data_IF_542017943037
#
_entry.id   IF_542017943037
#
_cell.length_a   1.000
_cell.length_b   1.000
_cell.length_c   1.000
_cell.angle_alpha   90.00
_cell.angle_beta   90.00
_cell.angle_gamma   90.00
#
_symmetry.space_group_name_H-M   'P 1'
#
loop_
_entity.id
_entity.type
_entity.pdbx_description
1 polymer ?
#
# COMPACT_ATOMS: atom_id res chain seq x y z
N UNK A 1 -17.94 -36.07 -43.22
CA UNK A 1 -18.81 -34.79 -43.16
C UNK A 1 -18.18 -34.35 -42.00
N UNK A 2 -17.10 -33.00 -41.90
CA UNK A 2 -16.75 -32.61 -41.22
C UNK A 2 -15.83 -31.58 -41.84
N UNK A 3 -16.43 -30.07 -42.00
CA UNK A 3 -15.99 -29.00 -42.40
C UNK A 3 -15.14 -28.02 -41.85
N UNK A 4 -13.52 -28.25 -41.93
CA UNK A 4 -12.34 -27.10 -41.72
C UNK A 4 -13.28 -25.65 -41.57
N UNK A 5 -13.25 -25.07 -40.44
CA UNK A 5 -13.24 -23.63 -40.76
C UNK A 5 -11.88 -22.75 -40.29
N UNK A 6 -11.54 -22.29 -41.82
CA UNK A 6 -10.50 -21.81 -41.46
C UNK A 6 -10.53 -20.31 -42.01
N UNK A 7 -10.68 -18.89 -41.16
CA UNK A 7 -10.60 -17.68 -41.89
C UNK A 7 -9.69 -16.64 -40.90
N UNK A 8 -8.76 -16.52 -41.06
CA UNK A 8 -8.40 -15.32 -41.77
C UNK A 8 -8.25 -14.35 -41.08
N UNK A 9 -6.90 -13.24 -40.86
CA UNK A 9 -6.37 -12.13 -40.06
C UNK A 9 -6.90 -11.20 -41.96
N UNK A 10 -7.13 -10.44 -41.22
CA UNK A 10 -7.55 -8.93 -42.27
C UNK A 10 -6.46 -7.78 -41.70
N UNK A 11 -5.93 -6.82 -41.65
CA UNK A 11 -5.24 -6.32 -41.51
C UNK A 11 -6.02 -4.88 -42.23
N UNK A 12 -6.16 -3.90 -40.55
CA UNK A 12 -6.49 -2.53 -41.33
C UNK A 12 -6.06 -1.44 -40.85
N UNK A 13 -4.61 -1.21 -41.04
CA UNK A 13 -3.90 0.36 -40.87
C UNK A 13 -3.69 0.84 -42.23
N UNK A 14 -4.97 2.24 -41.61
CA UNK A 14 -4.70 3.52 -42.37
C UNK A 14 -4.62 4.86 -41.54
N UNK A 15 -3.93 5.53 -41.32
CA UNK A 15 -3.45 6.72 -41.50
C UNK A 15 -5.28 8.07 -40.94
N UNK A 16 -4.48 8.90 -40.01
CA UNK A 16 -5.52 10.18 -40.05
C UNK A 16 -4.40 10.66 -39.30
N UNK A 17 -3.00 11.37 -39.97
CA UNK A 17 -2.21 11.96 -39.43
C UNK A 17 -2.41 13.65 -40.39
N UNK A 18 -2.66 14.90 -39.97
CA UNK A 18 -2.72 16.25 -40.35
C UNK A 18 -3.40 17.04 -40.11
N UNK A 19 -2.83 18.23 -39.02
CA UNK A 19 -3.74 19.56 -39.09
C UNK A 19 -3.35 20.45 -38.19
N UNK A 20 -2.12 20.87 -37.34
CA UNK A 20 -1.98 22.17 -37.44
C UNK A 20 -2.42 23.12 -36.56
N UNK A 21 -1.64 23.62 -35.65
CA UNK A 21 -2.17 24.69 -34.88
C UNK A 21 -0.85 25.32 -34.51
N UNK A 22 -0.12 26.54 -35.30
CA UNK A 22 0.71 27.08 -34.76
C UNK A 22 0.33 28.39 -33.66
N UNK A 23 1.53 29.10 -33.11
CA UNK A 23 1.59 30.02 -32.31
C UNK A 23 1.20 29.39 -30.79
N UNK A 24 1.79 30.14 -29.75
CA UNK A 24 2.16 31.29 -29.36
C UNK A 24 3.78 31.11 -28.68
N UNK A 25 5.01 31.60 -28.92
CA UNK A 25 5.88 31.75 -28.08
C UNK A 25 5.70 32.69 -26.58
N UNK A 26 5.81 32.55 -25.71
CA UNK A 26 6.56 33.32 -24.40
C UNK A 26 7.26 32.92 -23.53
N UNK A 27 8.33 33.06 -23.31
CA UNK A 27 9.74 32.91 -22.90
C UNK A 27 9.81 33.82 -21.49
N UNK A 28 11.41 32.68 -20.82
CA UNK A 28 11.56 33.20 -19.89
C UNK A 28 12.04 32.25 -18.33
N UNK A 29 12.71 31.41 -17.84
CA UNK A 29 13.04 31.68 -16.31
C UNK A 29 13.41 30.56 -16.19
N UNK A 30 14.55 30.24 -15.62
CA UNK A 30 15.55 30.10 -14.75
C UNK A 30 15.95 28.09 -15.32
N UNK A 31 17.10 28.11 -16.19
CA UNK A 31 17.57 26.50 -16.41
C UNK A 31 18.62 26.53 -14.86
N UNK A 32 18.36 25.84 -13.90
CA UNK A 32 19.35 24.91 -12.67
C UNK A 32 20.09 24.03 -13.37
N UNK A 33 21.57 24.48 -13.90
CA UNK A 33 22.26 22.98 -14.60
C UNK A 33 22.64 22.29 -13.01
N UNK A 34 22.36 21.81 -12.81
CA UNK A 34 23.35 20.54 -11.51
C UNK A 34 24.53 19.96 -12.38
N UNK A 35 25.41 20.13 -12.14
CA UNK A 35 26.49 19.33 -12.78
C UNK A 35 26.94 18.03 -11.85
N UNK A 36 27.27 17.67 -13.68
CA UNK A 36 28.00 15.97 -13.22
C UNK A 36 28.94 16.43 -12.18
N UNK A 37 28.96 15.06 -11.05
CA UNK A 37 29.99 14.33 -10.30
C UNK A 37 30.29 12.79 -10.36
N UNK A 38 31.00 12.68 -12.30
CA UNK A 38 31.08 10.97 -12.76
C UNK A 38 32.31 10.68 -11.80
N UNK A 39 31.88 9.55 -10.67
CA UNK A 39 33.13 9.15 -10.49
C UNK A 39 33.84 7.75 -11.12
N UNK A 40 34.18 8.52 -11.74
CA UNK A 40 35.03 6.69 -13.14
C UNK A 40 36.03 6.23 -12.08
N UNK A 41 35.58 4.95 -11.53
CA UNK A 41 36.65 4.16 -11.11
C UNK A 41 36.98 3.04 -12.26
N UNK A 42 38.44 3.52 -12.71
CA UNK A 42 38.61 2.83 -14.07
C UNK A 42 39.96 1.62 -13.11
N UNK A 43 39.90 0.14 -13.15
CA UNK A 43 40.80 -0.74 -12.34
C UNK A 43 40.81 -1.85 -13.76
N UNK A 44 41.49 -1.20 -14.45
CA UNK A 44 41.94 -2.24 -15.23
C UNK A 44 43.07 -2.91 -14.41
N UNK A 45 43.22 -4.58 -14.93
CA UNK A 45 43.58 -5.69 -14.55
C UNK A 45 44.08 -7.06 -15.38
N UNK A 46 44.23 -6.53 -16.47
CA UNK A 46 44.35 -7.80 -17.21
C UNK A 46 45.95 -8.60 -16.97
N UNK A 47 45.76 -9.70 -16.61
CA UNK A 47 47.12 -10.77 -16.38
C UNK A 47 46.71 -12.52 -17.86
N UNK A 48 47.30 -11.88 -18.53
CA UNK A 48 46.87 -13.65 -18.93
C UNK A 48 48.49 -14.28 -18.20
N UNK A 49 47.93 -15.38 -17.96
CA UNK A 49 48.42 -16.79 -17.16
C UNK A 49 48.81 -17.59 -18.27
N UNK A 50 49.41 -18.57 -18.85
CA UNK A 50 49.32 -19.80 -19.38
C UNK A 50 48.71 -20.79 -18.63
N UNK A 51 48.07 -21.83 -19.50
CA UNK A 51 48.41 -23.29 -19.61
C UNK A 51 48.85 -24.01 -18.19
N UNK A 52 48.00 -24.82 -17.94
CA UNK A 52 48.24 -25.93 -17.04
C UNK A 52 46.68 -26.96 -17.03
N UNK A 53 46.56 -28.15 -17.70
CA UNK A 53 45.40 -28.79 -17.81
C UNK A 53 45.34 -29.46 -16.56
N UNK A 54 44.63 -29.36 -15.43
CA UNK A 54 44.28 -30.54 -14.70
C UNK A 54 44.50 -31.76 -15.05
N UNK A 55 44.58 -32.80 -14.34
CA UNK A 55 44.52 -34.48 -14.34
C UNK A 55 43.10 -34.26 -14.04
N UNK A 56 42.37 -35.50 -14.88
CA UNK A 56 41.77 -36.03 -14.83
C UNK A 56 41.42 -37.07 -13.34
N UNK A 57 41.19 -36.58 -12.03
CA UNK A 57 40.69 -37.46 -10.72
C UNK A 57 39.58 -38.33 -11.02
N UNK A 58 39.02 -39.13 -11.04
CA UNK A 58 37.94 -40.15 -10.92
C UNK A 58 37.49 -40.60 -9.71
N UNK A 59 36.85 -39.07 -9.11
CA UNK A 59 36.61 -39.08 -7.74
C UNK A 59 35.05 -39.24 -7.96
N UNK A 60 34.62 -39.92 -7.27
CA UNK A 60 33.40 -40.91 -7.43
C UNK A 60 32.52 -39.79 -6.31
N UNK A 61 31.61 -39.20 -6.41
CA UNK A 61 31.24 -38.07 -5.93
C UNK A 61 30.16 -38.75 -4.72
N UNK A 62 30.95 -38.31 -3.50
CA UNK A 62 30.23 -38.73 -2.55
C UNK A 62 28.76 -38.15 -2.42
N UNK A 63 27.83 -38.90 -1.97
CA UNK A 63 26.69 -38.83 -1.99
C UNK A 63 26.69 -38.21 -0.63
N UNK A 64 26.01 -36.61 -0.51
CA UNK A 64 26.48 -35.65 0.24
C UNK A 64 24.87 -35.79 0.68
N UNK A 65 25.35 -35.76 2.05
CA UNK A 65 24.03 -35.69 3.20
C UNK A 65 23.24 -34.22 2.95
N UNK A 66 21.79 -33.69 2.60
CA UNK A 66 21.03 -33.21 1.99
C UNK A 66 21.78 -31.96 3.30
N UNK A 67 22.30 -30.87 2.71
CA UNK A 67 22.43 -29.76 3.56
C UNK A 67 21.46 -29.17 4.12
N UNK A 68 20.60 -28.77 5.39
CA UNK A 68 19.29 -27.83 5.65
C UNK A 68 19.47 -26.77 4.75
N UNK A 69 18.56 -26.20 4.33
CA UNK A 69 18.36 -24.94 3.55
C UNK A 69 19.04 -23.41 4.66
N UNK A 70 20.06 -22.81 3.82
CA UNK A 70 20.78 -21.26 4.68
C UNK A 70 19.80 -20.73 5.54
N UNK A 71 19.72 -19.63 5.97
CA UNK A 71 19.05 -18.94 6.86
C UNK A 71 18.44 -17.96 6.08
N UNK A 72 19.51 -17.34 5.37
CA UNK A 72 19.51 -16.83 4.02
C UNK A 72 17.81 -16.87 3.50
N UNK A 73 18.19 -18.15 2.30
CA UNK A 73 17.17 -18.67 1.47
C UNK A 73 16.09 -18.72 2.76
N UNK A 74 15.32 -18.95 3.59
CA UNK A 74 14.52 -19.37 4.32
C UNK A 74 13.69 -17.31 4.81
N UNK A 75 14.60 -16.72 4.93
CA UNK A 75 14.32 -15.07 4.92
C UNK A 75 13.93 -14.84 3.56
N UNK A 76 14.51 -15.10 2.47
CA UNK A 76 14.30 -14.58 1.45
C UNK A 76 12.90 -15.25 0.73
N UNK A 77 12.79 -16.04 1.10
CA UNK A 77 11.79 -17.08 1.17
C UNK A 77 10.11 -16.47 1.38
N UNK A 78 10.68 -16.16 3.10
CA UNK A 78 9.50 -15.89 4.08
C UNK A 78 8.99 -14.13 3.01
N UNK A 79 9.94 -13.46 2.69
CA UNK A 79 10.02 -12.45 2.24
C UNK A 79 9.14 -12.32 0.49
N UNK A 80 9.63 -13.07 -0.28
CA UNK A 80 9.03 -13.40 -0.83
C UNK A 80 7.61 -13.72 -1.09
N UNK A 81 6.66 -14.23 -0.29
CA UNK A 81 5.35 -14.89 -0.35
C UNK A 81 4.48 -13.41 0.78
N UNK A 82 5.37 -12.91 1.40
CA UNK A 82 4.46 -11.45 1.58
C UNK A 82 4.55 -11.00 0.93
N UNK A 83 5.67 -10.48 0.01
CA UNK A 83 5.53 -9.36 -0.71
C UNK A 83 4.34 -9.96 -1.93
N UNK A 84 4.17 -10.93 -2.61
CA UNK A 84 3.36 -11.66 -3.46
C UNK A 84 1.97 -11.58 -2.91
N UNK A 85 1.72 -12.15 -1.55
CA UNK A 85 0.67 -12.29 -0.82
C UNK A 85 0.11 -10.12 -0.59
N UNK A 86 1.07 -9.10 -0.14
CA UNK A 86 0.65 -7.78 -0.66
C UNK A 86 0.32 -7.37 -1.68
N UNK A 87 0.72 -8.03 -2.92
CA UNK A 87 0.61 -7.44 -4.50
C UNK A 87 -1.02 -8.38 -4.92
N UNK A 88 -0.92 -9.66 -4.39
CA UNK A 88 -2.31 -10.06 -4.63
C UNK A 88 -3.50 -9.83 -4.12
N UNK A 89 -3.18 -9.12 -2.41
CA UNK A 89 -4.36 -8.24 -1.86
C UNK A 89 -4.23 -6.98 -2.76
N UNK A 90 -3.43 -6.44 -3.10
CA UNK A 90 -3.44 -5.11 -3.57
C UNK A 90 -4.35 -4.87 -4.70
N UNK A 91 -4.35 -6.19 -5.75
CA UNK A 91 -4.77 -6.40 -6.92
C UNK A 91 -6.59 -6.95 -6.41
N UNK A 92 -7.15 -7.83 -5.28
CA UNK A 92 -8.41 -7.87 -5.37
C UNK A 92 -8.73 -6.84 -4.46
N UNK A 93 -8.20 -5.99 -3.56
CA UNK A 93 -9.27 -4.97 -3.05
C UNK A 93 -8.97 -3.76 -4.01
N UNK A 94 -8.31 -3.81 -5.13
CA UNK A 94 -8.24 -2.61 -5.84
C UNK A 94 -9.55 -3.04 -7.01
N UNK A 95 -9.81 -3.79 -7.28
CA UNK A 95 -10.86 -4.76 -8.13
C UNK A 95 -12.66 -4.26 -7.09
N UNK A 96 -12.43 -4.81 -6.12
CA UNK A 96 -13.52 -4.03 -5.08
C UNK A 96 -13.61 -3.16 -4.98
N UNK A 97 -12.46 -1.87 -4.54
CA UNK A 97 -12.68 -0.22 -4.74
C UNK A 97 -12.90 0.29 -6.06
N UNK A 98 -13.12 -0.21 -7.17
CA UNK A 98 -13.37 0.24 -8.50
C UNK A 98 -14.49 -0.34 -8.85
N UNK A 99 -15.09 -1.48 -7.76
CA UNK A 99 -16.56 -1.94 -8.26
C UNK A 99 -17.42 -0.82 -7.26
N UNK A 100 -17.19 -0.30 -6.18
CA UNK A 100 -17.61 0.64 -4.81
C UNK A 100 -17.58 1.90 -6.06
N UNK A 101 -16.39 2.41 -6.47
CA UNK A 101 -16.58 3.58 -7.32
C UNK A 101 -17.32 3.32 -8.63
N UNK A 102 -18.13 2.44 -8.95
CA UNK A 102 -18.80 2.23 -10.28
C UNK A 102 -20.32 2.10 -9.74
N UNK A 103 -20.67 1.76 -8.63
CA UNK A 103 -21.69 1.40 -7.60
C UNK A 103 -21.60 1.82 -6.43
N UNK A 104 -21.31 3.52 -6.21
CA UNK A 104 -21.68 3.84 -4.57
C UNK A 104 -22.79 3.56 -4.03
N UNK A 105 -22.54 2.72 -3.35
CA UNK A 105 -23.84 2.06 -2.93
C UNK A 105 -25.17 3.15 -1.75
N UNK A 106 -25.98 3.25 -2.63
CA UNK A 106 -27.24 4.14 -1.45
C UNK A 106 -27.40 3.40 -0.24
N UNK A 107 -26.85 1.88 0.21
CA UNK A 107 -27.13 1.51 1.20
C UNK A 107 -26.75 2.53 1.96
N UNK A 108 -27.79 2.40 3.29
CA UNK A 108 -27.58 3.35 4.67
C UNK A 108 -26.96 2.26 5.59
N UNK A 109 -27.17 1.23 5.54
CA UNK A 109 -26.08 -0.07 6.32
C UNK A 109 -24.77 0.32 6.17
N UNK A 110 -24.65 0.57 4.77
CA UNK A 110 -22.84 0.85 5.21
C UNK A 110 -22.64 2.30 5.40
N UNK A 111 -23.33 3.33 5.69
CA UNK A 111 -22.86 4.01 6.53
C UNK A 111 -23.33 3.78 7.63
N UNK A 112 -22.38 2.94 8.30
CA UNK A 112 -22.95 2.73 9.93
C UNK A 112 -23.45 3.82 10.98
N UNK A 113 -24.34 3.75 11.13
CA UNK A 113 -24.91 4.68 11.90
C UNK A 113 -25.33 3.59 13.63
N UNK A 114 -25.06 3.55 14.53
CA UNK A 114 -25.07 2.41 15.54
C UNK A 114 -26.94 2.74 15.75
N UNK A 115 -27.44 1.03 15.61
CA UNK A 115 -28.78 0.97 16.07
C UNK A 115 -28.95 1.82 17.49
N UNK A 116 -28.46 2.32 18.16
CA UNK A 116 -28.57 2.18 19.89
C UNK A 116 -28.74 4.14 20.25
N UNK A 117 -28.31 5.01 19.84
CA UNK A 117 -28.67 6.07 20.14
C UNK A 117 -29.73 6.56 20.10
N UNK A 118 -30.58 7.38 20.99
CA UNK A 118 -31.97 7.70 21.35
C UNK A 118 -32.52 8.90 20.88
N UNK A 119 -33.18 8.86 19.75
CA UNK A 119 -33.36 9.80 18.79
C UNK A 119 -32.37 10.64 18.20
N UNK A 120 -31.21 10.40 17.29
CA UNK A 120 -30.30 11.65 16.69
C UNK A 120 -31.93 12.17 15.59
N UNK A 121 -31.74 13.45 15.64
CA UNK A 121 -32.30 14.20 14.66
C UNK A 121 -31.64 13.76 13.27
N UNK A 122 -32.51 13.45 12.63
CA UNK A 122 -32.42 12.65 11.22
C UNK A 122 -31.17 13.65 9.95
N UNK A 123 -30.13 12.95 10.18
CA UNK A 123 -29.28 14.03 9.37
C UNK A 123 -29.40 13.28 8.48
N UNK A 124 -29.01 14.23 6.97
CA UNK A 124 -29.16 13.48 5.96
C UNK A 124 -28.18 11.90 6.19
N UNK A 125 -28.14 10.88 5.81
CA UNK A 125 -27.29 9.66 5.70
C UNK A 125 -25.86 10.31 5.22
N UNK A 126 -24.76 10.02 6.22
CA UNK A 126 -23.53 10.51 5.64
C UNK A 126 -23.18 9.50 4.25
N UNK A 127 -22.97 10.43 3.40
CA UNK A 127 -22.85 9.86 2.09
C UNK A 127 -20.88 10.35 1.63
N UNK A 128 -20.24 9.38 1.71
CA UNK A 128 -19.00 9.78 1.24
C UNK A 128 -18.80 9.90 -0.11
N UNK A 129 -18.41 11.06 -0.29
CA UNK A 129 -18.34 11.69 -1.85
C UNK A 129 -17.78 10.66 -2.84
N UNK A 130 -17.87 10.45 -4.63
CA UNK A 130 -17.29 9.44 -5.21
C UNK A 130 -15.88 10.45 -5.38
N UNK A 131 -15.73 11.60 -5.17
CA UNK A 131 -14.46 12.16 -5.07
C UNK A 131 -13.14 12.27 -3.97
N UNK A 132 -13.86 11.97 -2.83
CA UNK A 132 -13.29 11.03 -1.36
C UNK A 132 -12.72 10.09 -1.69
N UNK A 133 -14.10 9.32 -2.12
CA UNK A 133 -13.41 7.79 -1.94
C UNK A 133 -12.04 7.22 -2.84
N UNK A 134 -12.05 7.83 -4.26
CA UNK A 134 -11.60 8.22 -5.43
C UNK A 134 -9.85 8.16 -4.70
N UNK A 135 -9.94 9.68 -4.06
CA UNK A 135 -8.79 10.12 -3.75
C UNK A 135 -7.97 9.23 -2.45
N UNK A 136 -9.03 8.57 -1.76
CA UNK A 136 -8.43 7.36 -0.94
C UNK A 136 -8.06 6.19 -1.44
N UNK A 137 -8.65 5.67 -2.19
CA UNK A 137 -7.97 4.85 -3.14
C UNK A 137 -6.89 5.52 -3.95
N UNK A 138 -6.68 6.24 -4.44
CA UNK A 138 -5.61 6.66 -5.34
C UNK A 138 -4.16 6.67 -4.49
N UNK A 139 -4.23 7.27 -3.24
CA UNK A 139 -3.18 7.38 -2.36
C UNK A 139 -2.93 5.82 -1.75
N UNK A 140 -3.74 5.01 -1.20
CA UNK A 140 -3.47 3.67 -0.82
C UNK A 140 -2.81 2.63 -1.97
N UNK A 141 -2.96 3.12 -3.47
CA UNK A 141 -2.49 2.09 -4.53
C UNK A 141 -1.40 2.79 -4.85
N UNK A 142 -0.96 4.17 -4.49
CA UNK A 142 0.26 4.58 -4.76
C UNK A 142 1.06 3.91 -3.67
N UNK A 143 1.07 3.68 -2.56
CA UNK A 143 1.71 3.73 -1.38
C UNK A 143 1.73 2.36 -1.21
N UNK A 144 0.67 1.43 -1.89
CA UNK A 144 1.05 -0.03 -1.97
C UNK A 144 1.84 -0.66 -2.69
N UNK A 145 2.04 0.27 -4.20
CA UNK A 145 2.65 -0.02 -5.35
C UNK A 145 4.47 -0.03 -4.85
N UNK A 146 4.60 1.16 -4.51
CA UNK A 146 5.77 1.41 -3.66
C UNK A 146 6.16 0.87 -2.98
N UNK A 147 5.24 0.21 -1.60
CA UNK A 147 5.91 -0.97 -0.43
C UNK A 147 5.88 -2.17 -1.48
N UNK A 148 4.94 -3.25 -2.35
CA UNK A 148 5.33 -4.15 -2.89
C UNK A 148 6.75 -3.68 -4.25
N UNK A 149 6.80 -2.66 -5.14
CA UNK A 149 8.08 -2.40 -5.04
C UNK A 149 9.35 -2.86 -4.72
N UNK A 150 9.64 -1.77 -3.37
CA UNK A 150 10.53 -1.81 -2.12
C UNK A 150 10.49 -3.20 -1.53
N UNK A 151 9.85 -3.91 -1.66
CA UNK A 151 9.48 -5.68 -1.08
C UNK A 151 10.66 -6.56 -1.91
N UNK A 152 10.61 -6.18 -3.41
CA UNK A 152 11.28 -6.97 -4.03
C UNK A 152 12.63 -6.38 -4.73
N UNK A 153 12.34 -4.86 -4.77
CA UNK A 153 13.86 -4.31 -4.95
C UNK A 153 14.81 -4.64 -4.14
N UNK A 154 14.40 -4.95 -2.05
CA UNK A 154 15.05 -5.10 -1.30
C UNK A 154 15.87 -6.92 -1.06
N UNK A 155 15.09 -7.45 -1.84
CA UNK A 155 15.70 -9.27 -2.02
C UNK A 155 16.94 -9.25 -2.80
N UNK A 156 17.59 -10.17 -2.26
CA UNK A 156 18.99 -10.57 -3.16
C UNK A 156 19.07 -11.75 -3.87
N UNK A 157 19.71 -12.32 -4.93
CA UNK A 157 19.25 -13.24 -5.27
C UNK A 157 18.90 -14.65 -3.90
N UNK A 158 18.17 -15.81 -4.81
CA UNK A 158 18.40 -16.47 -4.03
C UNK A 158 19.59 -17.65 -4.25
N UNK A 159 20.35 -17.30 -5.57
CA UNK A 159 20.98 -18.53 -5.87
C UNK A 159 20.36 -20.21 -6.51
N UNK A 160 18.73 -19.42 -6.52
CA UNK A 160 18.44 -20.83 -7.40
C UNK A 160 17.78 -20.13 -8.68
N UNK A 161 18.49 -20.47 -9.89
CA UNK A 161 17.73 -18.97 -11.01
C UNK A 161 16.62 -19.02 -11.71
N UNK A 162 16.07 -20.26 -11.17
CA UNK A 162 14.21 -19.93 -11.23
C UNK A 162 13.45 -19.24 -10.38
N UNK A 163 14.06 -19.22 -9.09
CA UNK A 163 13.66 -18.21 -8.40
C UNK A 163 13.64 -17.17 -8.56
N UNK A 164 15.31 -16.68 -9.21
CA UNK A 164 15.78 -15.07 -9.25
C UNK A 164 15.29 -14.52 -10.84
N UNK A 165 14.75 -15.17 -11.36
CA UNK A 165 14.02 -15.25 -12.54
C UNK A 165 12.53 -14.74 -12.21
N UNK A 166 11.33 -15.78 -11.53
CA UNK A 166 10.31 -15.15 -10.69
C UNK A 166 10.21 -13.65 -10.17
N UNK A 167 11.46 -13.51 -9.18
CA UNK A 167 11.59 -12.60 -8.62
C UNK A 167 11.47 -11.40 -9.68
N UNK A 168 12.96 -11.70 -10.18
CA UNK A 168 12.68 -10.33 -11.45
C UNK A 168 11.63 -10.06 -12.48
N UNK A 169 10.81 -11.47 -12.90
CA UNK A 169 9.74 -10.58 -13.31
C UNK A 169 8.67 -10.02 -12.76
N UNK A 170 8.26 -10.06 -11.50
CA UNK A 170 7.13 -9.59 -10.54
C UNK A 170 7.94 -8.16 -10.38
N UNK A 171 9.21 -7.71 -9.46
CA UNK A 171 9.95 -6.99 -9.62
C UNK A 171 9.81 -5.81 -10.96
N UNK A 172 9.50 -6.55 -12.55
CA UNK A 172 9.90 -5.99 -13.63
C UNK A 172 8.38 -5.17 -13.74
N UNK A 173 7.37 -5.86 -13.91
CA UNK A 173 6.21 -5.73 -13.83
C UNK A 173 5.38 -4.67 -12.64
N UNK A 174 5.79 -4.69 -11.71
CA UNK A 174 5.25 -3.79 -10.85
C UNK A 174 6.40 -2.13 -10.96
N UNK A 175 7.47 -2.65 -11.48
CA UNK A 175 8.11 -1.00 -11.93
C UNK A 175 8.13 -0.61 -13.18
N UNK A 176 6.82 -0.88 -13.88
CA UNK A 176 6.53 -0.88 -15.26
C UNK A 176 5.54 0.38 -14.96
N UNK A 177 4.86 -0.31 -13.72
CA UNK A 177 3.15 0.87 -13.87
C UNK A 177 3.60 1.43 -12.42
N UNK A 178 4.44 1.12 -12.11
CA UNK A 178 4.92 2.59 -10.86
C UNK A 178 4.82 4.00 -10.99
N UNK A 179 5.31 4.41 -11.85
CA UNK A 179 5.89 5.92 -12.19
C UNK A 179 4.43 6.20 -12.94
N UNK A 180 3.24 5.04 -13.76
CA UNK A 180 2.29 6.07 -13.92
C UNK A 180 0.84 5.94 -12.77
N UNK A 181 1.47 4.79 -11.72
CA UNK A 181 0.08 4.79 -10.38
C UNK A 181 1.12 6.10 -9.51
N UNK A 182 1.86 6.70 -9.59
CA UNK A 182 2.20 7.60 -8.84
C UNK A 182 1.91 8.65 -9.57
N UNK A 183 2.01 8.64 -11.03
CA UNK A 183 1.33 10.12 -11.63
C UNK A 183 -0.13 10.67 -11.29
N UNK A 184 -0.53 9.08 -11.54
CA UNK A 184 -2.26 9.37 -11.37
C UNK A 184 -2.91 9.76 -10.07
N UNK A 185 -2.14 9.35 -9.25
CA UNK A 185 -1.93 9.45 -7.78
C UNK A 185 -1.65 10.84 -7.14
N UNK A 186 -0.73 11.71 -7.74
CA UNK A 186 -0.23 12.63 -7.48
C UNK A 186 -0.93 13.65 -6.63
N UNK A 187 -0.48 13.85 -5.58
CA UNK A 187 -1.52 15.11 -4.09
C UNK A 187 -1.75 16.05 -4.73
N UNK A 188 -0.29 17.00 -5.48
CA UNK A 188 -1.15 18.09 -5.85
C UNK A 188 -1.94 18.06 -6.92
N UNK A 189 -1.63 17.29 -8.30
CA UNK A 189 -2.86 16.97 -9.17
C UNK A 189 -3.57 16.55 -8.84
N UNK A 190 -4.21 15.80 -7.91
CA UNK A 190 -5.52 15.87 -7.27
C UNK A 190 -6.31 16.26 -6.48
N UNK A 191 -5.64 17.96 -5.80
CA UNK A 191 -6.88 19.14 -4.99
C UNK A 191 -7.52 20.14 -6.00
N UNK A 192 -7.20 19.63 -7.92
CA UNK A 192 -7.86 20.67 -8.84
C UNK A 192 -8.74 19.99 -9.19
N UNK A 193 -8.79 18.84 -9.21
CA UNK A 193 -9.66 17.82 -9.89
C UNK A 193 -11.03 17.59 -9.44
N UNK A 194 -12.53 16.98 -10.63
CA UNK A 194 -13.48 16.86 -10.08
C UNK A 194 -13.70 15.82 -8.97
N UNK A 195 -14.68 15.49 -8.96
CA UNK A 195 -14.97 13.95 -8.61
C UNK A 195 -14.59 13.25 -9.57
N UNK A 196 -15.32 13.16 -10.77
CA UNK A 196 -15.57 12.61 -11.64
C UNK A 196 -14.34 11.85 -12.62
N UNK A 197 -13.06 13.35 -12.72
CA UNK A 197 -11.66 12.92 -13.04
C UNK A 197 -11.10 12.31 -12.12
N UNK A 198 -11.43 12.27 -10.74
CA UNK A 198 -10.29 11.57 -9.35
C UNK A 198 -11.12 9.83 -10.16
N UNK A 199 -12.34 10.16 -10.52
CA UNK A 199 -12.73 8.54 -10.03
C UNK A 199 -12.42 7.84 -11.59
N UNK A 200 -11.95 8.77 -12.76
CA UNK A 200 -11.54 8.10 -13.79
C UNK A 200 -10.03 7.72 -13.66
N UNK A 201 -9.31 8.67 -12.79
CA UNK A 201 -7.80 8.38 -12.12
C UNK A 201 -7.81 7.00 -11.68
N UNK A 202 -8.85 6.87 -10.43
CA UNK A 202 -8.54 5.51 -10.02
C UNK A 202 -8.90 4.29 -10.76
N UNK A 203 -9.92 4.65 -11.53
CA UNK A 203 -10.15 3.63 -13.02
C UNK A 203 -9.35 2.99 -13.40
N UNK A 204 -8.38 4.18 -14.06
CA UNK A 204 -6.98 3.50 -14.44
C UNK A 204 -6.03 3.01 -13.97
N UNK A 205 -5.83 2.94 -12.55
CA UNK A 205 -4.76 2.60 -11.59
C UNK A 205 -5.24 1.40 -11.48
N UNK A 206 -6.66 0.97 -11.50
CA UNK A 206 -7.10 -0.36 -11.06
C UNK A 206 -7.04 -1.09 -12.11
N UNK A 207 -6.90 -0.39 -13.52
CA UNK A 207 -6.66 -1.19 -14.77
C UNK A 207 -4.96 -2.00 -15.07
N UNK A 208 -4.04 -0.31 -14.22
CA UNK A 208 -2.78 -1.13 -14.23
C UNK A 208 -2.01 -2.16 -13.37
N UNK A 209 -2.91 -2.17 -11.95
CA UNK A 209 -2.91 -3.19 -11.21
C UNK A 209 -3.27 -4.59 -11.55
N UNK A 210 -4.89 -4.44 -12.02
CA UNK A 210 -5.22 -5.62 -12.65
C UNK A 210 -4.47 -6.49 -14.43
N UNK A 211 -3.59 -5.77 -14.62
CA UNK A 211 -2.43 -5.81 -15.56
C UNK A 211 -1.42 -7.07 -15.36
N UNK A 212 -1.21 -6.86 -13.69
CA UNK A 212 -0.09 -7.56 -13.37
C UNK A 212 -0.36 -9.10 -13.37
N UNK A 213 -0.08 -9.41 -14.18
CA UNK A 213 -0.05 -11.55 -13.76
C UNK A 213 1.04 -12.29 -12.90
N UNK A 214 -0.04 -12.59 -12.60
CA UNK A 214 1.60 -13.72 -11.58
C UNK A 214 2.23 -14.86 -12.75
N UNK A 215 3.13 -14.56 -12.80
CA UNK A 215 4.53 -15.59 -13.62
C UNK A 215 4.28 -17.03 -13.48
N UNK A 216 4.42 -17.66 -14.59
CA UNK A 216 4.20 -19.28 -13.90
C UNK A 216 5.60 -19.63 -14.38
N UNK A 217 5.98 -20.92 -14.04
CA UNK A 217 5.78 -21.75 -12.91
C UNK A 217 5.86 -20.10 -11.37
N UNK A 218 4.78 -20.43 -10.85
CA UNK A 218 4.58 -19.75 -9.21
C UNK A 218 5.92 -20.03 -8.06
N UNK A 219 6.20 -19.70 -7.19
CA UNK A 219 6.77 -19.75 -5.93
C UNK A 219 6.76 -21.48 -5.21
N UNK A 220 5.52 -21.80 -4.88
CA UNK A 220 5.10 -23.14 -4.83
C UNK A 220 5.21 -23.94 -6.08
N UNK A 221 4.61 -24.09 -7.00
CA UNK A 221 5.50 -24.72 -8.11
C UNK A 221 6.97 -24.81 -8.66
N UNK A 222 7.53 -23.48 -8.33
CA UNK A 222 9.49 -24.01 -7.86
C UNK A 222 9.65 -24.48 -7.21
N UNK A 223 8.89 -24.43 -5.47
CA UNK A 223 9.61 -25.27 -4.39
C UNK A 223 9.28 -26.56 -4.63
N UNK A 224 8.34 -26.95 -5.44
CA UNK A 224 8.13 -28.44 -5.43
C UNK A 224 8.88 -29.06 -6.70
N UNK A 225 9.72 -28.05 -7.13
CA UNK A 225 11.31 -28.87 -8.17
C UNK A 225 12.55 -28.53 -7.59
N UNK A 226 12.50 -27.87 -6.22
CA UNK A 226 13.93 -27.76 -5.85
C UNK A 226 13.49 -28.00 -4.31
N UNK A 227 14.54 -28.82 -3.63
CA UNK A 227 14.37 -29.42 -2.39
C UNK A 227 14.73 -28.46 -1.50
N UNK A 228 15.84 -27.68 -2.02
CA UNK A 228 16.08 -27.00 -0.49
C UNK A 228 15.45 -25.52 -0.44
N UNK A 229 14.81 -25.02 -2.01
CA UNK A 229 13.60 -24.00 -1.95
C UNK A 229 11.95 -24.69 -1.04
N UNK A 230 11.75 -26.11 -1.18
CA UNK A 230 10.31 -26.36 -0.71
C UNK A 230 11.45 -26.72 1.02
N UNK A 231 12.03 -26.86 1.53
CA UNK A 231 12.51 -27.06 2.97
C UNK A 231 12.18 -25.63 3.47
N UNK A 232 12.75 -24.25 2.46
CA UNK A 232 13.01 -22.77 2.84
C UNK A 232 11.69 -22.67 2.62
N UNK A 233 10.71 -23.03 1.81
CA UNK A 233 9.20 -22.59 2.09
C UNK A 233 8.72 -22.88 2.83
N UNK A 234 8.69 -24.41 3.32
CA UNK A 234 7.72 -25.25 4.46
C UNK A 234 8.14 -24.21 6.26
N UNK A 235 9.50 -23.30 5.97
CA UNK A 235 9.81 -22.95 7.65
C UNK A 235 9.94 -21.38 7.12
N UNK A 236 9.43 -20.75 6.06
CA UNK A 236 9.19 -19.49 6.40
C UNK A 236 7.51 -19.06 6.74
N UNK A 237 7.52 -18.59 7.52
CA UNK A 237 6.07 -18.32 8.27
C UNK A 237 5.04 -17.61 7.41
N UNK A 238 5.25 -16.88 6.07
CA UNK A 238 4.33 -16.20 5.74
C UNK A 238 3.95 -16.87 4.60
N UNK A 239 4.57 -17.81 4.40
CA UNK A 239 4.46 -18.57 2.70
C UNK A 239 3.14 -20.19 3.09
N UNK A 240 3.54 -20.43 4.46
CA UNK A 240 2.28 -21.81 4.53
C UNK A 240 0.90 -20.72 4.85
N UNK A 241 -0.26 -21.11 4.42
CA UNK A 241 -1.34 -20.23 5.09
C UNK A 241 -1.45 -20.98 6.13
N UNK A 242 -1.50 -20.02 7.09
CA UNK A 242 -1.36 -20.37 8.17
C UNK A 242 -2.83 -21.09 8.74
N UNK A 243 -3.10 -22.47 9.28
CA UNK A 243 -4.03 -23.25 9.16
C UNK A 243 -4.88 -22.76 10.18
N UNK A 244 -6.00 -21.85 10.10
CA UNK A 244 -6.88 -21.23 10.93
C UNK A 244 -6.29 -20.43 11.83
N UNK A 245 -5.69 -19.20 11.14
CA UNK A 245 -6.02 -18.21 12.18
C UNK A 245 -7.70 -17.78 12.10
N UNK A 246 -8.31 -18.72 11.94
CA UNK A 246 -9.45 -18.15 13.08
C UNK A 246 -8.79 -17.96 14.15
N UNK A 247 -8.55 -16.75 14.80
CA UNK A 247 -7.70 -16.12 15.32
C UNK A 247 -8.43 -17.37 16.74
N UNK A 248 -7.16 -17.68 17.62
CA UNK A 248 -7.32 -18.57 18.55
C UNK A 248 -8.43 -17.23 19.47
N UNK A 249 -9.33 -17.65 19.84
CA UNK A 249 -9.95 -17.06 21.18
C UNK A 249 -9.08 -17.83 21.95
N UNK A 250 -7.92 -17.17 21.87
CA UNK A 250 -6.95 -16.96 23.50
C UNK A 250 -7.72 -16.84 24.47
N UNK A 251 -8.19 -17.45 25.44
CA UNK A 251 -8.88 -17.48 26.70
C UNK A 251 -8.52 -16.06 27.02
N UNK A 252 -9.16 -14.79 27.24
CA UNK A 252 -8.91 -13.68 27.26
C UNK A 252 -7.96 -13.14 28.32
N UNK A 253 -6.56 -13.60 27.61
CA UNK A 253 -5.65 -12.94 29.18
C UNK A 253 -6.11 -11.32 29.66
N UNK A 254 -5.85 -11.29 30.88
CA UNK A 254 -6.68 -9.91 31.19
C UNK A 254 -5.91 -9.17 30.78
N UNK A 255 -6.00 -8.32 29.68
CA UNK A 255 -5.19 -7.75 28.80
C UNK A 255 -4.91 -6.51 29.42
N UNK A 256 -3.50 -6.25 30.39
CA UNK A 256 -3.11 -5.12 31.07
C UNK A 256 -3.75 -4.20 30.95
N UNK A 257 -4.92 -4.04 31.45
CA UNK A 257 -5.75 -3.00 31.66
C UNK A 257 -4.60 -1.21 31.21
N UNK A 258 -6.03 -0.78 30.24
CA UNK A 258 -5.60 0.44 29.58
C UNK A 258 -5.57 1.35 30.60
N UNK A 259 -4.22 1.89 30.91
CA UNK A 259 -4.21 3.02 32.07
C UNK A 259 -5.23 4.05 31.64
N UNK A 260 -5.93 4.32 32.52
CA UNK A 260 -7.20 5.35 32.41
C UNK A 260 -6.85 6.90 31.55
N UNK A 261 -7.24 7.68 30.58
CA UNK A 261 -6.57 8.45 30.02
C UNK A 261 -7.47 9.65 30.88
N UNK A 262 -5.85 10.57 31.12
CA UNK A 262 -6.65 11.75 32.11
C UNK A 262 -8.31 12.27 31.44
N UNK A 263 -8.91 12.35 30.94
CA UNK A 263 -10.17 13.02 30.56
C UNK A 263 -11.08 11.53 30.07
N UNK A 264 -10.82 10.44 30.38
CA UNK A 264 -11.46 9.52 30.31
C UNK A 264 -12.69 9.15 29.04
N UNK A 265 -13.60 9.46 28.63
CA UNK A 265 -14.31 9.43 28.04
C UNK A 265 -15.14 10.53 27.48
N UNK A 266 -14.73 11.94 28.35
CA UNK A 266 -15.41 13.43 28.29
C UNK A 266 -14.56 14.05 26.95
N UNK A 267 -15.20 13.69 25.47
CA UNK A 267 -14.66 14.23 24.56
C UNK A 267 -15.02 15.95 24.82
N UNK A 268 -15.30 16.69 25.76
CA UNK A 268 -15.58 17.73 25.84
C UNK A 268 -14.46 18.62 26.46
N UNK A 269 -13.87 17.73 27.53
CA UNK A 269 -12.35 18.45 27.73
C UNK A 269 -11.35 18.76 26.78
N UNK A 270 -11.41 18.14 25.35
CA UNK A 270 -10.42 18.30 24.47
C UNK A 270 -10.89 19.90 23.83
N UNK A 271 -12.09 21.01 24.33
CA UNK A 271 -12.07 22.14 24.08
C UNK A 271 -10.93 23.09 23.93
N UNK A 272 -10.40 23.27 24.59
CA UNK A 272 -9.38 23.66 24.78
C UNK A 272 -7.88 23.37 24.46
N UNK A 273 -8.22 22.55 23.69
CA UNK A 273 -7.20 22.06 22.64
C UNK A 273 -5.97 21.14 23.49
N UNK A 274 -6.22 21.01 24.82
CA UNK A 274 -5.66 20.13 25.61
C UNK A 274 -6.41 18.97 26.29
N UNK A 275 -6.33 17.36 25.99
CA UNK A 275 -7.00 16.68 26.37
C UNK A 275 -6.46 15.07 26.07
N UNK A 276 -6.27 14.04 27.00
CA UNK A 276 -5.92 12.42 27.08
C UNK A 276 -7.92 11.82 26.86
N UNK A 277 -8.26 11.46 25.82
CA UNK A 277 -9.23 10.77 25.67
C UNK A 277 -9.25 8.93 25.19
N UNK A 278 -10.44 8.52 25.35
CA UNK A 278 -10.31 7.25 25.04
C UNK A 278 -11.05 7.28 23.85
N UNK A 279 -10.85 6.60 22.72
CA UNK A 279 -11.30 6.29 21.28
C UNK A 279 -11.80 4.70 21.44
N UNK A 280 -13.23 4.80 20.99
CA UNK A 280 -13.55 2.95 20.73
C UNK A 280 -14.08 2.79 19.57
N UNK A 281 -14.88 1.51 18.68
CA UNK A 281 -14.90 1.66 17.39
C UNK A 281 -16.13 2.19 17.05
N UNK A 282 -17.35 3.28 17.73
CA UNK A 282 -17.66 4.08 17.68
C UNK A 282 -17.41 5.22 17.05
N UNK A 283 -17.34 6.38 16.15
CA UNK A 283 -17.67 7.33 15.73
C UNK A 283 -17.83 8.46 17.05
N UNK A 284 -17.24 9.43 17.18
CA UNK A 284 -17.30 10.34 18.19
C UNK A 284 -17.07 11.65 17.50
N UNK A 285 -17.47 12.61 17.66
CA UNK A 285 -17.52 13.80 17.35
C UNK A 285 -16.90 14.78 18.40
N UNK A 286 -15.34 15.38 18.23
CA UNK A 286 -14.64 15.78 19.46
C UNK A 286 -14.28 17.30 18.85
N UNK A 287 -14.76 18.25 19.75
CA UNK A 287 -14.26 19.99 19.39
C UNK A 287 -13.10 20.19 20.06
N UNK A 288 -12.03 21.02 19.07
CA UNK A 288 -11.00 20.93 19.40
C UNK A 288 -10.58 22.28 18.89
N UNK A 289 -10.70 24.04 20.21
CA UNK A 289 -10.93 24.90 19.44
C UNK A 289 -12.35 25.22 18.61
N UNK A 290 -11.95 25.42 17.09
CA UNK A 290 -12.83 25.87 15.97
C UNK A 290 -13.24 24.82 15.41
N UNK A 291 -12.09 23.89 15.13
CA UNK A 291 -12.13 22.41 14.78
C UNK A 291 -12.93 21.12 15.04
N UNK A 292 -13.88 20.57 14.12
CA UNK A 292 -14.65 19.60 14.04
C UNK A 292 -13.85 18.38 13.98
N UNK A 293 -13.73 17.53 14.90
CA UNK A 293 -12.79 15.76 14.18
C UNK A 293 -13.96 14.89 14.64
N UNK A 294 -13.79 14.27 13.85
CA UNK A 294 -14.68 12.60 14.10
C UNK A 294 -13.50 11.80 14.01
N UNK A 295 -13.54 11.04 15.31
CA UNK A 295 -12.67 9.97 15.71
C UNK A 295 -13.56 8.27 16.03
N UNK A 296 -12.72 7.67 15.21
CA UNK A 296 -12.24 6.40 16.13
C UNK A 296 -11.66 5.17 15.78
N UNK A 297 -11.39 4.09 16.21
CA UNK A 297 -10.73 2.97 16.40
C UNK A 297 -11.50 1.91 15.89
N UNK A 298 -10.74 1.51 14.58
CA UNK A 298 -10.70 -0.02 13.66
C UNK A 298 -9.68 -0.68 12.96
N UNK A 299 -9.27 -2.32 13.63
CA UNK A 299 -8.30 -2.90 13.42
C UNK A 299 -7.11 -2.51 13.98
N UNK A 300 -6.78 -1.79 14.88
CA UNK A 300 -5.84 -1.34 15.87
C UNK A 300 -5.12 -0.21 14.66
N UNK A 301 -6.25 0.79 14.17
CA UNK A 301 -5.90 1.90 13.83
C UNK A 301 -6.75 3.01 14.39
N UNK A 302 -6.42 4.08 14.85
CA UNK A 302 -7.03 5.56 15.07
C UNK A 302 -6.98 5.87 13.66
N UNK A 303 -8.73 6.61 13.58
CA UNK A 303 -8.63 7.04 12.03
C UNK A 303 -10.05 8.20 12.48
N UNK A 304 -9.18 9.60 11.75
CA UNK A 304 -9.63 11.13 12.34
C UNK A 304 -9.58 11.36 10.92
N UNK A 305 -10.87 11.75 11.50
CA UNK A 305 -11.01 13.01 10.27
C UNK A 305 -11.57 14.37 10.61
N UNK A 306 -11.16 15.76 9.76
CA UNK A 306 -11.27 16.56 10.43
C UNK A 306 -12.17 17.85 8.84
N UNK A 307 -13.41 18.50 9.32
CA UNK A 307 -14.66 18.98 8.71
C UNK A 307 -14.06 20.56 9.17
N UNK A 308 -13.45 21.31 8.18
CA UNK A 308 -13.23 23.38 8.88
C UNK A 308 -14.45 23.98 8.21
N UNK A 309 -14.82 24.29 9.49
CA UNK A 309 -15.92 25.30 8.83
C UNK A 309 -16.07 26.30 7.80
N UNK A 310 -15.03 26.98 7.43
CA UNK A 310 -14.56 27.89 5.91
C UNK A 310 -14.23 27.15 4.83
N UNK A 311 -14.65 25.59 4.78
CA UNK A 311 -14.70 24.17 3.79
C UNK A 311 -13.45 23.69 3.80
N UNK A 312 -13.01 22.47 3.70
CA UNK A 312 -12.10 21.54 3.33
C UNK A 312 -12.15 20.58 4.08
N UNK A 313 -11.45 19.30 3.82
CA UNK A 313 -11.88 18.07 4.65
C UNK A 313 -10.20 17.51 5.11
N UNK A 314 -10.13 16.79 5.74
CA UNK A 314 -8.89 15.97 6.16
C UNK A 314 -9.76 14.40 6.82
N UNK A 315 -8.57 13.86 6.23
CA UNK A 315 -8.32 12.17 7.24
C UNK A 315 -7.33 11.76 7.60
N UNK A 316 -6.98 11.04 8.41
CA UNK A 316 -5.89 10.77 8.95
C UNK A 316 -5.54 9.40 9.52
N UNK A 317 -4.85 8.52 9.70
CA UNK A 317 -5.16 7.23 10.31
C UNK A 317 -3.58 7.12 11.16
N UNK A 318 -3.86 6.57 12.30
CA UNK A 318 -2.54 6.65 13.01
C UNK A 318 -2.23 5.77 13.80
N UNK A 319 -0.94 4.75 13.36
CA UNK A 319 -1.01 3.25 15.06
C UNK A 319 -0.62 4.11 15.94
N UNK A 320 -0.19 2.76 17.10
CA UNK A 320 0.48 2.97 18.14
C UNK A 320 1.49 3.59 18.21
N UNK A 321 1.80 4.72 19.07
CA UNK A 321 2.82 5.53 19.15
C UNK A 321 2.71 6.54 18.05
N UNK A 322 2.00 6.42 17.05
CA UNK A 322 1.51 7.71 15.85
C UNK A 322 1.47 8.86 16.31
N UNK A 323 1.99 9.72 15.45
CA UNK A 323 1.77 11.45 15.49
C UNK A 323 1.18 11.56 14.48
N UNK A 324 0.68 12.88 14.70
CA UNK A 324 -0.44 13.75 13.33
C UNK A 324 -0.55 15.12 13.99
N UNK A 325 -0.53 15.88 12.59
CA UNK A 325 -1.16 17.28 13.45
C UNK A 325 -2.46 18.28 12.08
N UNK A 326 -3.10 18.61 12.61
CA UNK A 326 -4.39 19.24 11.32
C UNK A 326 -3.59 20.86 12.17
N UNK A 327 -3.60 21.83 11.41
CA UNK A 327 -3.87 22.58 11.20
C UNK A 327 -4.10 23.71 10.00
N UNK A 328 -4.14 24.95 9.85
CA UNK A 328 -4.00 25.97 9.07
C UNK A 328 -2.73 26.03 9.05
N UNK A 329 -2.03 26.93 7.50
CA UNK A 329 -1.01 28.03 8.12
C UNK A 329 -1.04 29.73 8.82
N UNK A 330 -0.05 29.88 9.28
CA UNK A 330 -0.36 30.43 10.67
C UNK A 330 -1.29 30.46 11.19
N UNK A 331 -2.13 29.18 11.70
CA UNK A 331 -3.27 29.29 12.50
C UNK A 331 -2.73 28.32 13.86
N UNK A 332 -4.10 27.86 14.53
CA UNK A 332 -3.21 27.05 15.35
C UNK A 332 -3.47 25.30 15.02
N UNK A 333 -2.49 24.77 15.48
CA UNK A 333 -2.03 23.54 15.15
C UNK A 333 -2.46 22.57 15.92
N UNK A 334 -3.43 21.75 16.06
CA UNK A 334 -3.63 20.22 16.65
C UNK A 334 -2.83 19.30 16.51
N UNK A 335 -2.08 18.68 17.18
CA UNK A 335 -1.80 17.88 17.02
C UNK A 335 -2.18 16.32 17.94
N UNK A 336 -2.13 15.35 17.42
CA UNK A 336 -3.09 14.30 18.05
C UNK A 336 -1.64 12.94 18.13
N UNK A 337 -1.81 12.64 19.12
CA UNK A 337 -0.60 11.15 19.62
C UNK A 337 -1.55 9.95 20.31
N UNK A 338 -1.40 8.81 18.98
CA UNK A 338 -1.80 7.76 19.97
C UNK A 338 -0.60 6.99 21.30
N UNK A 339 -1.37 7.63 22.45
CA UNK A 339 -0.35 6.74 23.39
C UNK A 339 -0.17 5.34 23.28
N UNK A 340 -1.51 4.98 23.21
CA UNK A 340 -1.65 3.18 23.27
C UNK A 340 -2.69 3.15 22.56
N UNK A 341 -2.38 1.82 21.82
CA UNK A 341 -3.59 1.35 20.80
C UNK A 341 -4.07 -0.42 21.00
N UNK A 342 -5.45 -0.62 21.12
CA UNK A 342 -5.68 -2.06 20.72
C UNK A 342 -6.69 -2.13 19.97
N UNK A 343 -7.22 -3.60 19.38
CA UNK A 343 -7.72 -3.69 18.54
C UNK A 343 -9.34 -2.84 18.67
N UNK A 344 -9.56 -2.48 19.31
CA UNK A 344 -10.90 -1.09 19.46
C UNK A 344 -10.61 -0.36 20.69
N UNK A 345 -9.88 -0.07 20.71
CA UNK A 345 -9.71 1.00 22.03
C UNK A 345 -8.36 1.83 21.79
N UNK A 346 -8.42 3.06 21.95
CA UNK A 346 -7.02 3.93 22.21
C UNK A 346 -7.07 5.10 22.85
N UNK A 347 -5.89 4.73 23.68
CA UNK A 347 -5.71 7.03 24.41
C UNK A 347 -5.09 7.34 23.61
N UNK A 348 -6.03 8.50 23.25
CA UNK A 348 -5.19 9.64 22.47
C UNK A 348 -5.29 10.94 23.06
N UNK A 349 -4.24 11.50 23.16
CA UNK A 349 -3.95 12.86 23.58
C UNK A 349 -3.99 13.73 22.86
N UNK A 350 -4.26 14.56 22.65
CA UNK A 350 -4.72 16.17 21.74
C UNK A 350 -3.89 17.35 22.10
N UNK A 351 -3.20 18.13 21.95
CA UNK A 351 -2.71 19.05 22.25
C UNK A 351 -2.18 20.38 21.29
N UNK A 352 -2.92 21.26 21.32
CA UNK A 352 -2.88 22.60 20.58
C UNK A 352 -1.62 23.70 20.70
N UNK A 353 -0.89 23.93 19.66
CA UNK A 353 -0.07 25.02 19.78
C UNK A 353 -0.35 25.98 18.58
N UNK A 354 -0.57 27.76 19.11
CA UNK A 354 -0.47 28.59 18.63
C UNK A 354 0.98 28.53 17.51
N UNK A 355 1.05 28.35 16.34
CA UNK A 355 2.25 29.11 15.51
C UNK A 355 2.87 30.33 15.49
#
# INVERSE_FOLDING_TARGET
>A
MLKTVRTEVRTEVRTAVRGAGRGHRSAAGAATALALVTGLALVSGCTPGKDAAPARTDDKPAVGTATAPSRALVVWTDTMCATTATLDAARKQSAQKIEELAHPTNDPASAHAPASAPDPVPGPPYRPDAGFTADSYLKWASSTVEAVAAGYAGLRPSGIPAADRLRAQLAAGVGEIRPEVTRLSDFFALTSLSPAEKTGRAKRVGALLASLKQPRPDLPALAAKNPDLATAYHLAPRCVPSPGTARPTAPADPSPQLPPPADGTDFAACADGKCEIRLTPHPVDIKVGDMKLTAWVKNRVVRLRTAYPTGGSGSMTLGEGGRGTYGRAGGETVTVTVKLLRVDEANVEFTTTRA
#
